data_IF_910594106718
#
_entry.id   IF_910594106718
#
_cell.length_a   1.000
_cell.length_b   1.000
_cell.length_c   1.000
_cell.angle_alpha   90.00
_cell.angle_beta   90.00
_cell.angle_gamma   90.00
#
_symmetry.space_group_name_H-M   'P 1'
#
loop_
_entity.id
_entity.type
_entity.pdbx_description
1 polymer ?
#
# COMPACT_ATOMS: atom_id res chain seq x y z
N UNK A 1 3.57 -4.53 -17.32
CA UNK A 1 2.95 -5.26 -16.91
C UNK A 1 2.75 -5.37 -15.68
N UNK A 2 2.56 -3.65 -15.09
CA UNK A 2 2.26 -3.28 -13.51
C UNK A 2 0.78 -3.32 -13.05
N UNK A 3 0.66 -4.69 -12.58
CA UNK A 3 -0.46 -4.74 -11.44
C UNK A 3 -0.17 -4.38 -10.48
N UNK A 4 -1.38 -3.28 -9.68
CA UNK A 4 -1.28 -3.29 -8.13
C UNK A 4 -2.22 -4.35 -7.40
N UNK A 5 -1.32 -4.26 -6.18
CA UNK A 5 -1.70 -5.06 -5.41
C UNK A 5 -3.18 -4.73 -4.81
N UNK A 6 -3.98 -5.61 -4.42
CA UNK A 6 -5.18 -4.87 -3.58
C UNK A 6 -4.94 -6.42 -2.01
N UNK A 7 -5.67 -6.07 -1.09
CA UNK A 7 -6.06 -6.68 -0.23
C UNK A 7 -7.31 -7.08 0.09
N UNK A 8 -8.54 -7.75 0.30
CA UNK A 8 -9.52 -8.14 0.64
C UNK A 8 -9.57 -8.92 1.97
N UNK A 9 -10.51 -8.24 2.87
CA UNK A 9 -10.51 -9.07 4.42
C UNK A 9 -11.42 -10.37 4.20
N UNK A 10 -11.15 -11.12 5.11
CA UNK A 10 -11.89 -12.29 4.95
C UNK A 10 -13.31 -12.32 4.65
N UNK A 11 -14.30 -11.43 4.92
CA UNK A 11 -15.43 -11.13 4.41
C UNK A 11 -15.80 -10.44 2.92
N UNK A 12 -14.79 -10.07 2.26
CA UNK A 12 -14.92 -9.84 1.14
C UNK A 12 -14.02 -8.23 1.01
N UNK A 13 -14.33 -7.55 2.03
CA UNK A 13 -14.71 -6.11 1.78
C UNK A 13 -12.85 -5.58 1.10
N UNK A 14 -12.39 -4.63 0.64
CA UNK A 14 -11.51 -3.57 0.49
C UNK A 14 -10.87 -3.42 1.84
N UNK A 15 -9.83 -3.77 2.08
CA UNK A 15 -8.73 -3.29 2.90
C UNK A 15 -8.30 -1.87 2.51
N UNK A 16 -8.31 -0.92 3.41
CA UNK A 16 -7.50 0.41 3.01
C UNK A 16 -6.34 0.60 4.51
N UNK A 17 -5.46 1.07 4.37
CA UNK A 17 -4.63 1.29 5.58
C UNK A 17 -3.37 0.40 5.88
N UNK A 18 -2.99 0.17 7.03
CA UNK A 18 -2.13 -0.52 7.70
C UNK A 18 -2.62 -2.05 7.99
N UNK A 19 -2.08 -2.98 6.86
CA UNK A 19 -2.48 -4.38 7.42
C UNK A 19 -1.26 -5.58 7.85
N UNK A 20 -1.21 -6.08 8.36
CA UNK A 20 -0.49 -7.35 9.13
C UNK A 20 -0.83 -8.21 8.67
N UNK A 21 0.04 -9.10 7.37
CA UNK A 21 0.08 -10.45 6.98
C UNK A 21 1.60 -11.56 7.26
N UNK A 22 0.75 -12.35 8.39
CA UNK A 22 1.86 -13.36 8.50
C UNK A 22 3.46 -12.66 8.80
N UNK A 23 2.88 -11.72 9.92
CA UNK A 23 3.81 -10.69 10.41
C UNK A 23 4.62 -9.91 9.99
N UNK A 24 4.31 -9.61 8.79
CA UNK A 24 4.76 -8.30 7.47
C UNK A 24 3.73 -6.69 7.62
N UNK A 25 4.11 -5.87 7.88
CA UNK A 25 3.29 -4.77 7.64
C UNK A 25 3.06 -4.42 6.39
N UNK A 26 2.22 -4.14 5.62
CA UNK A 26 1.71 -3.21 4.72
C UNK A 26 0.75 -2.18 4.75
N UNK A 27 0.68 -1.66 3.80
CA UNK A 27 0.07 -0.18 3.56
C UNK A 27 -0.94 0.27 2.20
N UNK A 28 -2.26 -0.32 2.22
CA UNK A 28 -2.90 0.13 0.97
C UNK A 28 -3.63 1.88 0.89
N UNK A 29 -3.72 2.22 0.12
CA UNK A 29 -3.70 3.56 0.40
C UNK A 29 -5.24 3.94 0.54
N UNK A 30 -5.63 4.59 1.31
CA UNK A 30 -6.66 5.17 2.03
C UNK A 30 -7.41 6.36 1.28
N UNK A 31 -6.63 6.76 0.14
CA UNK A 31 -7.03 8.34 0.14
C UNK A 31 -6.93 7.94 -1.87
N UNK A 32 -7.90 9.30 -2.32
CA UNK A 32 -7.86 9.50 -3.36
C UNK A 32 -6.61 10.42 -3.44
N UNK A 33 -6.05 10.77 -5.35
CA UNK A 33 -5.26 11.21 -5.85
C UNK A 33 -3.94 11.53 -5.51
N UNK A 34 -3.41 10.29 -4.41
CA UNK A 34 -2.40 10.52 -4.28
C UNK A 34 -1.32 9.67 -5.47
N UNK A 35 0.08 9.93 -5.80
CA UNK A 35 0.99 9.55 -6.98
C UNK A 35 1.80 9.16 -6.23
N UNK A 36 2.32 7.81 -7.01
CA UNK A 36 3.52 7.61 -6.93
C UNK A 36 4.97 8.55 -7.42
N UNK A 37 6.31 7.44 -6.61
CA UNK A 37 7.72 9.00 -6.84
C UNK A 37 7.45 8.86 -8.66
N UNK A 38 7.30 8.36 -9.51
CA UNK A 38 6.90 8.32 -10.95
C UNK A 38 5.65 9.10 -11.12
N UNK A 39 4.85 9.81 -10.46
CA UNK A 39 3.86 10.80 -10.72
C UNK A 39 2.94 9.84 -11.07
N UNK A 40 2.77 8.25 -11.18
CA UNK A 40 1.69 7.59 -11.65
C UNK A 40 0.54 7.90 -10.58
N UNK A 41 -1.05 7.59 -10.53
CA UNK A 41 -1.62 7.83 -9.50
C UNK A 41 -2.15 6.48 -8.66
N UNK A 42 -1.45 6.23 -7.16
CA UNK A 42 -2.06 4.99 -6.60
C UNK A 42 -4.07 5.13 -6.32
N UNK A 43 -4.54 4.43 -6.77
CA UNK A 43 -6.01 3.76 -6.65
C UNK A 43 -5.94 4.08 -4.98
N UNK A 44 -7.29 4.04 -4.47
CA UNK A 44 -7.51 3.67 -2.97
C UNK A 44 -7.76 2.33 -3.09
N UNK A 45 -7.19 1.68 -2.44
CA UNK A 45 -7.12 0.21 -1.80
C UNK A 45 -5.89 -0.08 -2.62
N UNK A 46 -4.94 0.17 -3.60
CA UNK A 46 -3.98 -0.02 -4.26
C UNK A 46 -2.81 -0.12 -2.71
N UNK A 47 -2.21 -1.52 -2.86
CA UNK A 47 -0.52 -1.53 -1.68
C UNK A 47 0.49 -0.38 -2.29
N UNK A 48 1.29 0.55 -1.63
CA UNK A 48 1.86 0.98 -1.62
C UNK A 48 3.16 -0.19 -1.98
N UNK A 49 4.51 0.44 -2.61
CA UNK A 49 5.95 -0.13 -3.08
C UNK A 49 6.54 0.68 -3.47
N UNK A 50 7.80 0.18 -2.79
CA UNK A 50 8.93 1.59 -2.67
C UNK A 50 8.41 3.28 -3.17
N UNK A 51 8.06 3.12 -1.78
CA UNK A 51 7.61 4.51 -1.84
C UNK A 51 7.28 4.97 -0.26
N UNK A 52 6.71 5.95 0.28
CA UNK A 52 7.16 6.70 1.85
C UNK A 52 5.32 6.44 1.68
N UNK A 53 4.70 5.79 2.53
CA UNK A 53 3.51 6.36 3.47
C UNK A 53 3.02 7.50 4.24
N UNK A 54 1.72 8.05 3.90
CA UNK A 54 1.53 9.46 4.21
C UNK A 54 1.84 9.90 5.42
N UNK A 55 1.66 8.79 6.46
CA UNK A 55 2.42 9.07 7.92
C UNK A 55 3.85 8.42 7.79
N UNK A 56 4.87 8.66 7.13
CA UNK A 56 6.16 8.58 7.01
C UNK A 56 6.67 7.51 7.31
N UNK A 57 6.15 6.75 6.39
CA UNK A 57 7.23 5.21 6.90
C UNK A 57 7.34 4.66 5.44
N UNK A 58 9.00 4.03 5.22
CA UNK A 58 9.25 3.20 4.12
C UNK A 58 8.71 2.11 3.67
N UNK A 59 7.85 1.63 2.47
CA UNK A 59 7.87 0.46 2.23
C UNK A 59 9.15 -0.21 1.27
N UNK A 60 9.13 -1.04 1.14
CA UNK A 60 10.26 -1.92 -0.18
C UNK A 60 9.73 -1.93 -1.70
N UNK A 61 10.13 -2.85 -2.15
CA UNK A 61 9.56 -3.14 -3.75
C UNK A 61 8.37 -4.36 -3.48
N UNK A 62 8.34 -4.90 -2.24
CA UNK A 62 7.17 -5.85 -2.17
C UNK A 62 6.17 -5.14 -1.18
N UNK A 63 6.62 -4.13 -1.04
CA UNK A 63 5.55 -3.20 -0.16
C UNK A 63 5.55 -3.32 1.58
N UNK A 64 6.53 -4.54 1.79
CA UNK A 64 6.47 -4.66 3.21
C UNK A 64 7.07 -3.30 3.90
N UNK A 65 6.82 -3.29 4.89
CA UNK A 65 7.42 -1.84 5.85
C UNK A 65 9.32 -2.16 5.52
N UNK A 66 9.71 -1.15 5.82
CA UNK A 66 11.39 -1.14 5.95
C UNK A 66 11.80 -0.59 7.12
N UNK A 67 11.10 0.56 7.55
CA UNK A 67 11.13 1.32 8.33
C UNK A 67 10.78 3.13 8.61
N UNK A 68 10.76 3.81 9.31
CA UNK A 68 10.69 4.85 9.23
C UNK A 68 12.06 5.90 8.64
#
# INVERSE_FOLDING_TARGET
MNGRWYYLNADGDMAIGWILVNGVWYYLNPMAGVLDPGGNPIPEGAMYVSAVTPDGYHVGVSGALIGR
#
